data_IF_664787425734
#
_entry.id   IF_664787425734
#
_cell.length_a   1.000
_cell.length_b   1.000
_cell.length_c   1.000
_cell.angle_alpha   90.00
_cell.angle_beta   90.00
_cell.angle_gamma   90.00
#
_symmetry.space_group_name_H-M   'P 1'
#
loop_
_entity.id
_entity.type
_entity.pdbx_description
1 polymer ?
#
# COMPACT_ATOMS: atom_id res chain seq x y z
N UNK A 1 -28.94 -29.22 32.20
CA UNK A 1 -27.12 -28.41 32.11
C UNK A 1 -26.29 -29.29 31.60
N UNK A 2 -25.34 -28.61 32.07
CA UNK A 2 -23.99 -29.12 30.67
C UNK A 2 -23.03 -29.68 32.04
N UNK A 3 -21.93 -30.50 31.06
CA UNK A 3 -21.20 -31.01 31.66
C UNK A 3 -19.90 -29.71 32.08
N UNK A 4 -19.36 -30.07 32.83
CA UNK A 4 -18.10 -28.98 33.32
C UNK A 4 -16.60 -29.50 32.41
N UNK A 5 -16.45 -30.83 31.99
CA UNK A 5 -15.39 -31.57 31.66
C UNK A 5 -15.35 -32.11 30.27
N UNK A 6 -16.57 -32.08 29.54
CA UNK A 6 -16.98 -32.00 28.21
C UNK A 6 -17.93 -31.58 27.58
N UNK A 7 -18.58 -30.77 27.98
CA UNK A 7 -19.95 -29.94 27.27
C UNK A 7 -21.10 -30.39 27.68
N UNK A 8 -21.20 -31.63 27.29
CA UNK A 8 -22.61 -32.46 26.45
C UNK A 8 -23.25 -32.41 27.54
N UNK A 9 -24.91 -31.61 27.27
CA UNK A 9 -26.02 -32.06 28.01
C UNK A 9 -26.34 -33.11 28.97
N UNK A 10 -26.30 -32.35 30.44
CA UNK A 10 -26.83 -33.76 31.56
C UNK A 10 -28.03 -34.05 31.02
N UNK A 11 -28.51 -35.13 31.59
CA UNK A 11 -30.29 -35.79 31.64
C UNK A 11 -30.08 -35.43 33.18
N UNK A 12 -31.49 -35.11 33.26
CA UNK A 12 -32.47 -34.90 34.88
C UNK A 12 -31.98 -35.64 35.84
N UNK A 13 -31.10 -35.13 36.65
CA UNK A 13 -31.25 -36.14 38.31
C UNK A 13 -30.10 -36.74 37.68
N UNK A 14 -29.13 -37.02 36.61
CA UNK A 14 -27.85 -37.54 36.33
C UNK A 14 -27.11 -37.34 37.52
N UNK A 15 -26.30 -38.21 38.27
CA UNK A 15 -25.44 -38.10 38.76
C UNK A 15 -23.93 -38.32 38.51
N UNK A 16 -23.50 -38.41 37.18
CA UNK A 16 -22.63 -38.63 36.27
C UNK A 16 -23.05 -38.58 34.95
N UNK A 17 -22.07 -38.19 34.23
CA UNK A 17 -21.97 -37.79 32.59
C UNK A 17 -21.88 -38.97 31.76
N UNK A 18 -23.21 -39.01 31.18
CA UNK A 18 -23.40 -39.98 30.19
C UNK A 18 -21.94 -39.83 29.29
N UNK A 19 -21.37 -39.06 29.31
CA UNK A 19 -20.36 -38.88 27.94
C UNK A 19 -19.07 -38.98 28.40
N UNK A 20 -18.89 -38.67 29.58
CA UNK A 20 -17.17 -38.95 29.87
C UNK A 20 -17.15 -39.45 31.41
N UNK A 21 -18.32 -39.64 31.94
CA UNK A 21 -18.32 -40.54 33.38
C UNK A 21 -18.07 -39.11 34.89
N UNK A 22 -17.69 -38.05 34.56
CA UNK A 22 -17.55 -37.54 35.55
C UNK A 22 -18.76 -36.96 36.23
N UNK A 23 -18.29 -36.73 37.30
CA UNK A 23 -19.73 -36.83 38.32
C UNK A 23 -20.06 -35.27 38.83
N UNK A 24 -21.56 -35.29 38.54
CA UNK A 24 -22.14 -34.60 38.56
C UNK A 24 -22.53 -33.80 40.21
N UNK A 25 -22.34 -32.75 40.21
CA UNK A 25 -22.43 -31.69 41.65
C UNK A 25 -24.01 -31.79 42.15
N UNK A 26 -24.72 -32.16 42.95
CA UNK A 26 -25.90 -31.75 43.10
C UNK A 26 -26.04 -30.38 43.75
N UNK A 27 -26.59 -29.17 43.29
CA UNK A 27 -26.18 -27.98 44.13
C UNK A 27 -27.68 -27.48 44.75
N UNK A 28 -28.31 -28.08 45.98
CA UNK A 28 -29.15 -27.16 45.93
C UNK A 28 -30.11 -26.06 46.17
N UNK A 29 -30.63 -25.70 45.10
CA UNK A 29 -31.21 -24.11 45.38
C UNK A 29 -32.90 -24.35 45.67
N UNK A 30 -34.10 -23.79 46.58
CA UNK A 30 -34.78 -23.01 46.42
C UNK A 30 -35.72 -22.96 45.20
N UNK A 31 -36.93 -22.61 44.97
CA UNK A 31 -37.48 -21.97 43.63
C UNK A 31 -37.85 -20.42 44.08
N UNK A 32 -37.51 -19.38 43.09
CA UNK A 32 -38.29 -18.03 43.29
C UNK A 32 -39.31 -18.22 41.70
N UNK A 33 -40.51 -17.87 42.23
CA UNK A 33 -41.75 -18.01 41.28
C UNK A 33 -41.90 -16.41 40.55
N UNK A 34 -42.59 -16.06 39.45
CA UNK A 34 -43.16 -15.35 38.65
C UNK A 34 -42.27 -15.27 37.36
N UNK A 35 -42.92 -15.36 36.13
CA UNK A 35 -44.79 -15.05 35.67
C UNK A 35 -45.20 -15.68 34.57
N UNK A 36 -45.52 -16.20 34.33
CA UNK A 36 -46.40 -15.66 32.77
C UNK A 36 -47.01 -14.79 32.19
N UNK A 37 -47.38 -14.41 30.75
CA UNK A 37 -48.92 -15.14 30.64
C UNK A 37 -48.81 -15.69 28.98
N UNK A 38 -49.66 -16.21 28.77
CA UNK A 38 -50.78 -16.95 27.64
C UNK A 38 -50.44 -16.17 26.54
N UNK A 39 -51.14 -17.14 25.01
CA UNK A 39 -51.78 -17.12 25.19
C UNK A 39 -52.21 -18.46 24.13
N UNK A 40 -53.48 -19.11 23.83
CA UNK A 40 -53.39 -19.92 23.03
C UNK A 40 -54.58 -19.80 21.48
N UNK A 41 -54.39 -20.47 20.85
CA UNK A 41 -55.77 -20.57 20.21
C UNK A 41 -55.43 -22.06 18.80
N UNK A 42 -56.64 -22.67 18.30
CA UNK A 42 -56.89 -23.74 18.30
C UNK A 42 -57.50 -23.91 16.95
N UNK A 43 -57.64 -24.81 16.04
CA UNK A 43 -57.91 -25.46 14.69
C UNK A 43 -56.92 -26.49 13.98
N UNK A 44 -57.23 -27.33 13.67
CA UNK A 44 -58.86 -28.40 13.70
C UNK A 44 -59.03 -28.59 12.27
N UNK A 45 -59.03 -29.97 11.35
CA UNK A 45 -60.23 -30.31 10.16
C UNK A 45 -59.01 -30.11 9.61
N UNK A 46 -59.22 -31.04 8.14
CA UNK A 46 -59.68 -32.67 7.98
C UNK A 46 -59.18 -32.87 6.40
N UNK A 47 -59.71 -34.57 6.56
CA UNK A 47 -59.78 -35.53 5.13
C UNK A 47 -57.85 -35.47 4.56
N UNK A 48 -58.13 -36.68 4.05
CA UNK A 48 -58.55 -37.64 3.65
C UNK A 48 -58.16 -38.67 2.72
N UNK A 49 -58.20 -40.25 2.86
CA UNK A 49 -58.27 -41.64 2.36
C UNK A 49 -56.33 -41.62 2.02
N UNK A 50 -55.80 -42.97 1.70
CA UNK A 50 -56.62 -44.31 1.75
C UNK A 50 -55.27 -45.09 1.22
N UNK A 51 -55.08 -46.72 1.18
CA UNK A 51 -55.18 -47.29 3.02
C UNK A 51 -54.92 -49.06 1.97
N UNK A 52 -54.28 -49.52 3.11
CA UNK A 52 -53.75 -50.84 3.49
C UNK A 52 -53.16 -51.75 2.34
N UNK A 53 -52.58 -52.79 2.70
CA UNK A 53 -52.47 -53.90 3.26
C UNK A 53 -50.63 -54.00 3.71
N UNK A 54 -50.20 -55.01 4.66
CA UNK A 54 -50.40 -56.24 5.07
C UNK A 54 -49.97 -57.26 4.81
N UNK A 55 -49.25 -58.46 5.59
CA UNK A 55 -48.88 -59.04 6.86
C UNK A 55 -47.93 -59.31 7.29
N UNK A 56 -47.45 -59.32 8.55
CA UNK A 56 -47.95 -60.69 9.63
C UNK A 56 -47.70 -61.94 9.40
N UNK A 57 -46.70 -63.17 10.40
CA UNK A 57 -47.13 -63.04 11.84
C UNK A 57 -46.31 -63.71 12.73
N UNK A 58 -46.34 -64.15 13.71
CA UNK A 58 -45.52 -64.94 14.59
C UNK A 58 -46.20 -65.75 15.57
N UNK A 59 -45.94 -66.68 16.50
CA UNK A 59 -46.41 -67.56 17.30
C UNK A 59 -47.52 -68.32 17.30
N UNK A 60 -47.96 -69.38 17.77
CA UNK A 60 -47.02 -70.67 19.12
C UNK A 60 -48.35 -71.75 19.35
N UNK A 61 -48.15 -72.00 20.22
CA UNK A 61 -49.03 -73.43 21.24
C UNK A 61 -49.52 -74.55 20.83
N UNK A 62 -49.11 -75.64 21.54
CA UNK A 62 -49.58 -76.79 22.01
C UNK A 62 -50.17 -78.18 21.78
N UNK A 63 -50.78 -79.16 22.47
CA UNK A 63 -51.20 -79.99 22.69
C UNK A 63 -52.01 -80.66 21.64
N UNK A 64 -52.38 -82.06 21.71
CA UNK A 64 -51.94 -83.03 22.34
C UNK A 64 -53.08 -84.05 21.70
N UNK A 65 -53.19 -85.83 21.65
CA UNK A 65 -52.42 -87.10 22.21
C UNK A 65 -52.87 -88.25 21.26
N UNK A 66 -52.03 -89.39 21.45
CA UNK A 66 -52.71 -91.11 21.03
C UNK A 66 -52.49 -91.11 19.91
N UNK A 67 -52.66 -92.32 19.47
CA UNK A 67 -51.56 -93.80 20.08
C UNK A 67 -51.65 -94.89 18.97
N UNK A 68 -50.84 -96.02 19.65
CA UNK A 68 -50.82 -97.36 18.78
C UNK A 68 -49.91 -96.93 17.95
N UNK A 69 -49.02 -98.48 17.31
CA UNK A 69 -48.86 -100.07 18.26
C UNK A 69 -48.05 -100.82 16.86
N UNK A 70 -47.59 -101.63 17.04
CA UNK A 70 -46.65 -102.02 17.65
C UNK A 70 -44.72 -102.90 18.25
N UNK A 71 -44.45 -103.61 18.13
CA UNK A 71 -43.34 -103.83 18.32
C UNK A 71 -41.78 -104.83 17.55
N UNK A 72 -40.92 -104.75 17.71
CA UNK A 72 -40.01 -105.94 17.65
C UNK A 72 -38.88 -105.87 18.65
N UNK A 73 -38.42 -106.75 19.26
CA UNK A 73 -37.36 -107.00 20.27
C UNK A 73 -36.29 -107.23 19.59
N UNK A 74 -34.90 -106.50 20.69
CA UNK A 74 -33.62 -107.60 21.22
C UNK A 74 -32.98 -107.06 21.91
N UNK A 75 -32.04 -107.90 22.75
CA UNK A 75 -31.71 -107.35 23.90
C UNK A 75 -30.24 -108.47 24.40
N UNK A 76 -29.70 -107.33 24.81
CA UNK A 76 -28.52 -107.73 26.10
C UNK A 76 -27.50 -106.65 26.60
N UNK A 77 -27.36 -106.85 28.21
CA UNK A 77 -27.04 -106.71 29.36
C UNK A 77 -25.48 -105.84 29.49
N UNK A 78 -26.06 -104.93 30.53
CA UNK A 78 -24.98 -104.51 31.33
C UNK A 78 -23.59 -104.20 31.49
N UNK A 79 -23.10 -102.71 31.15
CA UNK A 79 -22.09 -102.50 32.57
C UNK A 79 -22.04 -101.28 33.01
N UNK A 80 -22.81 -101.19 34.66
CA UNK A 80 -22.61 -100.03 35.39
C UNK A 80 -21.37 -99.67 35.39
N UNK A 81 -20.42 -98.78 35.03
CA UNK A 81 -19.43 -98.24 35.53
C UNK A 81 -20.11 -96.78 36.48
N UNK A 82 -19.18 -97.03 37.55
CA UNK A 82 -19.13 -95.66 38.57
C UNK A 82 -18.77 -94.52 38.39
N UNK A 83 -18.16 -94.34 36.57
CA UNK A 83 -17.80 -93.15 36.07
C UNK A 83 -19.39 -92.21 35.75
N UNK A 84 -20.13 -93.12 35.23
CA UNK A 84 -21.30 -92.66 34.66
C UNK A 84 -22.10 -91.52 35.91
N UNK A 85 -21.70 -91.88 37.15
CA UNK A 85 -22.57 -90.73 38.07
C UNK A 85 -22.41 -89.26 37.88
N UNK A 86 -21.31 -89.13 37.41
CA UNK A 86 -20.44 -87.91 37.28
C UNK A 86 -20.41 -87.02 35.89
N UNK A 87 -20.60 -87.37 34.81
CA UNK A 87 -20.81 -87.24 33.69
C UNK A 87 -22.44 -85.81 33.79
N UNK A 88 -23.47 -86.36 34.26
CA UNK A 88 -24.37 -84.91 34.42
C UNK A 88 -23.49 -83.93 35.18
N UNK A 89 -22.46 -84.03 36.08
CA UNK A 89 -21.81 -82.89 36.29
C UNK A 89 -20.66 -82.31 36.06
N UNK A 90 -20.23 -83.31 35.23
CA UNK A 90 -18.45 -82.63 34.72
C UNK A 90 -19.00 -82.16 33.04
N UNK A 91 -20.07 -82.45 32.63
CA UNK A 91 -20.29 -82.14 31.13
C UNK A 91 -20.72 -80.53 31.08
N UNK A 92 -21.61 -79.87 32.12
CA UNK A 92 -21.92 -78.64 32.87
C UNK A 92 -20.84 -77.62 32.65
N UNK A 93 -19.52 -77.91 33.55
CA UNK A 93 -18.31 -77.53 34.15
C UNK A 93 -17.24 -77.50 33.16
N UNK A 94 -17.44 -78.51 32.45
CA UNK A 94 -16.71 -78.31 31.00
C UNK A 94 -17.11 -77.40 29.76
N UNK A 95 -18.60 -77.18 29.58
CA UNK A 95 -19.05 -76.43 29.13
C UNK A 95 -18.67 -74.53 29.67
N UNK A 96 -19.04 -74.75 30.99
CA UNK A 96 -18.80 -73.40 31.56
C UNK A 96 -17.29 -72.99 31.98
N UNK A 97 -16.28 -74.04 31.36
CA UNK A 97 -14.70 -73.75 31.44
C UNK A 97 -14.14 -73.18 30.03
N UNK A 98 -15.12 -73.99 28.85
CA UNK A 98 -14.95 -73.34 27.76
C UNK A 98 -15.44 -72.21 27.20
N UNK A 99 -16.81 -71.67 27.96
CA UNK A 99 -17.19 -70.59 27.46
C UNK A 99 -16.61 -69.61 28.49
N UNK A 100 -15.73 -69.78 29.34
CA UNK A 100 -15.52 -68.86 30.29
C UNK A 100 -13.78 -68.57 29.67
N UNK A 101 -13.27 -69.59 28.96
CA UNK A 101 -11.88 -69.88 28.34
C UNK A 101 -11.96 -68.92 27.14
N UNK A 102 -13.03 -69.00 26.35
CA UNK A 102 -13.53 -68.20 25.24
C UNK A 102 -13.98 -66.66 25.39
N UNK A 103 -14.89 -66.08 26.57
CA UNK A 103 -14.79 -65.11 26.81
C UNK A 103 -13.76 -64.69 27.41
N UNK A 104 -12.68 -64.83 28.31
CA UNK A 104 -11.34 -64.32 28.62
C UNK A 104 -10.69 -63.98 27.75
N UNK A 105 -10.51 -64.90 26.47
CA UNK A 105 -9.50 -64.97 25.34
C UNK A 105 -10.33 -63.42 24.36
N UNK A 106 -11.51 -63.78 24.04
CA UNK A 106 -12.28 -62.47 23.56
C UNK A 106 -11.87 -61.35 24.28
N UNK A 107 -12.00 -61.32 25.80
CA UNK A 107 -12.01 -59.64 26.77
C UNK A 107 -10.39 -59.41 26.59
N UNK A 108 -9.44 -60.45 26.24
CA UNK A 108 -8.07 -59.90 26.39
C UNK A 108 -7.89 -59.18 24.97
N UNK A 109 -8.28 -60.14 23.83
CA UNK A 109 -8.15 -59.62 22.71
C UNK A 109 -9.12 -58.10 22.30
N UNK A 110 -10.26 -57.86 23.03
CA UNK A 110 -10.90 -56.19 22.35
C UNK A 110 -10.13 -55.25 23.68
N UNK A 111 -9.86 -55.33 24.53
CA UNK A 111 -9.10 -55.20 25.51
C UNK A 111 -7.53 -54.43 24.91
N UNK A 112 -6.98 -55.52 24.24
CA UNK A 112 -5.83 -55.09 23.84
C UNK A 112 -5.84 -53.77 22.81
N UNK A 113 -6.91 -54.34 21.56
CA UNK A 113 -7.21 -53.67 20.25
C UNK A 113 -7.97 -51.96 20.83
N UNK A 114 -8.26 -51.99 21.95
CA UNK A 114 -9.02 -50.54 22.33
C UNK A 114 -7.66 -49.46 22.89
N UNK A 115 -6.79 -50.89 23.62
CA UNK A 115 -5.43 -49.77 24.38
C UNK A 115 -4.29 -49.73 22.76
N UNK A 116 -4.36 -49.77 21.89
CA UNK A 116 -3.45 -49.87 20.91
C UNK A 116 -4.36 -48.80 19.79
N UNK A 117 -5.85 -49.07 19.70
CA UNK A 117 -6.76 -47.69 19.07
C UNK A 117 -6.70 -46.32 20.08
N UNK A 118 -6.86 -46.34 21.07
CA UNK A 118 -6.25 -45.37 22.09
C UNK A 118 -5.25 -44.65 22.04
N UNK A 119 -3.90 -45.43 22.22
CA UNK A 119 -2.87 -45.27 21.67
C UNK A 119 -2.09 -44.51 20.56
N UNK A 120 -2.85 -45.28 18.92
CA UNK A 120 -2.99 -44.45 17.79
C UNK A 120 -3.46 -43.10 17.52
N UNK A 121 -5.22 -43.22 18.37
CA UNK A 121 -5.53 -42.30 18.29
C UNK A 121 -4.93 -40.83 19.37
N UNK A 122 -4.34 -40.87 20.08
CA UNK A 122 -3.72 -39.85 20.85
C UNK A 122 -2.09 -39.37 20.52
N UNK A 123 -1.79 -40.47 19.30
CA UNK A 123 -0.87 -40.37 18.95
C UNK A 123 -0.60 -39.20 17.47
N UNK A 124 -2.00 -39.72 16.66
CA UNK A 124 -2.43 -38.86 15.92
C UNK A 124 -2.54 -37.00 16.09
N UNK A 125 -3.63 -37.75 17.90
CA UNK A 125 -4.52 -35.79 18.23
C UNK A 125 -3.04 -34.89 18.43
N UNK A 126 -1.61 -35.93 18.81
CA UNK A 126 -0.67 -35.02 19.48
C UNK A 126 0.35 -34.98 17.56
N UNK A 127 0.55 -35.73 16.71
CA UNK A 127 0.96 -34.98 15.63
C UNK A 127 0.19 -34.08 14.80
N UNK A 128 -1.20 -33.99 14.93
CA UNK A 128 -2.02 -32.82 14.04
C UNK A 128 -1.69 -31.14 15.15
N UNK A 129 -1.82 -31.18 16.26
CA UNK A 129 -1.88 -30.25 17.09
C UNK A 129 -0.71 -29.72 16.91
N UNK A 130 0.34 -30.42 16.59
CA UNK A 130 1.66 -30.14 16.30
C UNK A 130 2.39 -29.46 14.43
N UNK A 131 1.04 -29.60 13.62
CA UNK A 131 1.41 -29.52 12.36
C UNK A 131 1.76 -31.01 11.74
N UNK A 132 1.90 -32.10 11.81
CA UNK A 132 1.92 -32.94 11.43
C UNK A 132 0.72 -34.29 11.19
N UNK A 133 0.15 -33.57 10.60
CA UNK A 133 -1.36 -34.25 9.36
C UNK A 133 -1.12 -35.62 8.78
N UNK A 134 0.25 -35.16 8.05
CA UNK A 134 0.47 -36.60 7.28
C UNK A 134 0.77 -37.77 8.22
N UNK A 135 1.48 -37.58 9.74
CA UNK A 135 1.30 -38.62 10.56
C UNK A 135 0.06 -39.02 11.45
N UNK A 136 -0.81 -37.97 11.71
CA UNK A 136 -1.96 -38.08 11.84
C UNK A 136 -3.11 -39.22 11.31
N UNK A 137 -3.18 -38.64 9.68
CA UNK A 137 -3.71 -39.66 8.63
C UNK A 137 -3.43 -41.12 9.14
N UNK A 138 -2.02 -41.22 9.30
CA UNK A 138 -1.30 -42.55 9.10
C UNK A 138 -2.17 -43.54 10.18
N UNK A 139 -1.46 -42.66 11.72
CA UNK A 139 -2.10 -43.44 12.67
C UNK A 139 -3.71 -43.57 12.67
N UNK A 140 -4.51 -42.38 12.38
CA UNK A 140 -5.74 -42.41 12.23
C UNK A 140 -6.01 -43.88 11.37
N UNK A 141 -5.76 -43.54 10.05
CA UNK A 141 -6.16 -45.19 9.10
C UNK A 141 -5.65 -46.08 9.90
N UNK A 142 -4.85 -46.34 10.88
CA UNK A 142 -4.36 -47.52 10.94
C UNK A 142 -5.23 -48.04 12.48
N UNK A 143 -5.62 -47.08 13.27
CA UNK A 143 -6.67 -47.01 14.10
C UNK A 143 -8.20 -47.65 13.90
N UNK A 144 -8.55 -47.19 12.33
CA UNK A 144 -9.55 -47.12 11.76
C UNK A 144 -9.55 -48.61 10.79
N UNK A 145 -8.54 -48.87 10.65
CA UNK A 145 -7.80 -50.56 9.96
C UNK A 145 -8.53 -51.62 11.29
N UNK A 146 -8.50 -51.03 12.54
CA UNK A 146 -8.83 -52.53 13.93
C UNK A 146 -9.96 -52.15 14.10
N UNK A 147 -10.58 -50.55 13.88
CA UNK A 147 -11.87 -50.84 14.35
C UNK A 147 -12.82 -49.59 13.24
N UNK A 148 -12.82 -50.35 11.92
CA UNK A 148 -13.39 -49.30 11.16
C UNK A 148 -14.78 -48.57 11.18
N UNK A 149 -15.81 -49.40 12.36
CA UNK A 149 -16.92 -48.27 12.59
C UNK A 149 -16.59 -47.19 13.70
N UNK A 150 -15.76 -46.70 14.07
CA UNK A 150 -15.76 -45.86 15.21
C UNK A 150 -15.85 -44.89 15.19
N UNK A 151 -17.02 -43.88 15.83
CA UNK A 151 -16.92 -42.60 14.76
C UNK A 151 -16.13 -41.49 14.93
N UNK A 152 -15.34 -41.55 16.23
CA UNK A 152 -14.50 -40.57 16.78
C UNK A 152 -13.15 -40.53 15.74
N UNK A 153 -12.87 -41.81 15.03
CA UNK A 153 -11.59 -41.62 14.23
C UNK A 153 -11.91 -41.00 13.01
N UNK A 154 -13.12 -41.35 12.58
CA UNK A 154 -14.06 -40.77 11.15
C UNK A 154 -13.83 -39.68 11.22
N UNK A 155 -14.56 -38.95 12.57
CA UNK A 155 -14.64 -37.50 12.57
C UNK A 155 -12.97 -36.92 12.45
N UNK A 156 -11.92 -37.36 13.28
CA UNK A 156 -10.36 -36.80 13.35
C UNK A 156 -10.52 -37.18 12.17
N UNK A 157 -10.05 -38.43 11.33
CA UNK A 157 -9.91 -38.23 10.49
C UNK A 157 -10.17 -37.15 8.66
N UNK A 158 -11.48 -36.60 8.90
CA UNK A 158 -12.35 -35.78 8.18
C UNK A 158 -11.43 -34.42 8.32
N UNK A 159 -11.33 -34.12 10.14
CA UNK A 159 -11.04 -32.87 10.05
C UNK A 159 -9.59 -32.71 9.43
N UNK A 160 -8.25 -33.90 10.20
CA UNK A 160 -6.96 -33.89 9.67
C UNK A 160 -7.01 -34.16 7.85
N UNK A 161 -7.57 -34.47 7.33
CA UNK A 161 -7.70 -34.02 6.02
C UNK A 161 -8.27 -32.95 5.35
N UNK A 162 -8.94 -32.25 6.07
CA UNK A 162 -9.01 -31.19 6.21
C UNK A 162 -8.28 -29.94 6.04
N UNK A 163 -7.35 -29.96 7.29
CA UNK A 163 -5.83 -29.42 7.06
C UNK A 163 -4.61 -29.85 6.02
N UNK A 164 -4.91 -31.01 5.53
CA UNK A 164 -4.33 -31.47 4.70
C UNK A 164 -4.80 -30.80 3.05
N UNK A 165 -5.84 -30.64 3.06
CA UNK A 165 -6.11 -30.07 1.88
C UNK A 165 -5.72 -28.45 1.89
N UNK A 166 -5.91 -28.11 3.05
CA UNK A 166 -4.88 -26.58 3.14
C UNK A 166 -3.99 -26.57 2.91
N UNK A 167 -3.14 -27.37 3.90
CA UNK A 167 -1.89 -27.52 3.18
C UNK A 167 -1.53 -27.64 1.34
N UNK A 168 -2.06 -28.03 0.86
CA UNK A 168 -1.77 -28.37 -0.15
C UNK A 168 -2.11 -26.90 -1.27
N UNK A 169 -3.40 -26.48 -1.09
CA UNK A 169 -3.73 -24.69 -0.93
C UNK A 169 -2.33 -23.74 -0.48
N UNK A 170 -2.04 -23.92 0.33
CA UNK A 170 -0.57 -23.44 0.66
C UNK A 170 0.31 -23.72 -0.15
N UNK A 171 0.69 -24.99 -0.40
CA UNK A 171 1.68 -24.99 -1.42
C UNK A 171 1.46 -24.84 -3.03
N UNK A 172 0.57 -24.81 -3.30
CA UNK A 172 0.01 -24.48 -4.66
C UNK A 172 0.19 -22.42 -4.70
N UNK A 173 -0.16 -21.92 -3.49
CA UNK A 173 0.56 -20.48 -2.81
C UNK A 173 1.66 -20.08 -3.12
N UNK A 174 2.27 -21.12 -2.61
CA UNK A 174 4.05 -21.32 -2.84
C UNK A 174 4.55 -21.07 -3.89
N UNK A 175 3.91 -22.01 -4.93
CA UNK A 175 4.75 -22.25 -6.38
C UNK A 175 3.82 -20.97 -7.27
N UNK A 176 2.93 -20.28 -7.16
CA UNK A 176 2.60 -18.99 -7.74
C UNK A 176 3.19 -18.04 -7.18
N UNK A 177 3.94 -18.30 -6.21
CA UNK A 177 4.71 -16.97 -5.27
C UNK A 177 6.15 -17.30 -6.10
N UNK A 178 6.46 -18.38 -6.47
CA UNK A 178 7.73 -18.76 -6.95
C UNK A 178 7.61 -18.31 -8.51
N UNK A 179 6.56 -18.72 -9.18
CA UNK A 179 6.27 -18.33 -10.51
C UNK A 179 6.49 -16.74 -10.79
N UNK A 180 6.15 -15.82 -9.78
CA UNK A 180 5.86 -14.48 -9.56
C UNK A 180 4.43 -14.22 -9.61
N UNK A 181 3.52 -15.26 -9.40
CA UNK A 181 2.56 -14.74 -9.98
C UNK A 181 1.55 -14.13 -8.45
N UNK A 182 2.18 -13.33 -8.39
CA UNK A 182 1.73 -12.32 -6.71
C UNK A 182 0.46 -12.14 -6.49
N UNK A 183 -0.10 -11.73 -7.73
CA UNK A 183 -1.39 -11.11 -7.95
C UNK A 183 -2.76 -12.69 -7.03
N UNK A 184 -2.12 -13.44 -8.30
CA UNK A 184 -3.63 -14.79 -8.29
C UNK A 184 -2.81 -15.83 -6.25
N UNK A 185 -1.34 -15.30 -6.08
CA UNK A 185 -1.29 -16.11 -5.24
C UNK A 185 -2.16 -15.64 -3.63
N UNK A 186 -1.75 -13.64 -3.96
CA UNK A 186 -2.80 -13.05 -2.89
C UNK A 186 -3.96 -13.39 -2.95
N UNK A 187 -5.15 -13.32 -4.31
CA UNK A 187 -6.12 -13.82 -4.17
C UNK A 187 -6.57 -15.39 -3.34
N UNK A 188 -5.75 -16.38 -3.95
CA UNK A 188 -5.95 -17.26 -3.22
C UNK A 188 -5.84 -17.65 -1.59
N UNK A 189 -4.72 -16.55 -1.21
CA UNK A 189 -4.46 -16.82 -0.11
C UNK A 189 -5.54 -16.47 1.10
N UNK A 190 -6.07 -15.20 0.32
CA UNK A 190 -7.49 -14.41 1.49
C UNK A 190 -8.21 -15.51 1.34
N UNK A 191 -8.81 -16.27 0.07
CA UNK A 191 -9.60 -17.37 0.17
C UNK A 191 -9.53 -18.42 1.24
N UNK A 192 -7.98 -18.86 1.34
CA UNK A 192 -8.03 -19.68 2.30
C UNK A 192 -7.71 -19.38 3.26
N UNK A 193 -7.43 -18.07 3.77
CA UNK A 193 -7.45 -17.30 5.08
C UNK A 193 -8.83 -17.56 6.03
N UNK A 194 -10.17 -16.62 4.80
CA UNK A 194 -11.24 -16.85 5.17
C UNK A 194 -11.62 -18.26 5.72
N UNK A 195 -11.24 -19.31 4.90
CA UNK A 195 -11.96 -20.60 5.12
C UNK A 195 -11.28 -20.84 6.44
N UNK A 196 -10.17 -20.81 6.84
CA UNK A 196 -9.07 -21.16 8.01
C UNK A 196 -9.79 -20.54 9.55
N UNK A 197 -9.86 -19.08 9.20
CA UNK A 197 -10.42 -17.93 9.89
C UNK A 197 -11.88 -18.28 10.47
N UNK A 198 -12.39 -19.21 9.63
CA UNK A 198 -13.88 -19.57 9.84
C UNK A 198 -14.05 -21.11 10.63
N UNK A 199 -13.01 -21.60 10.72
CA UNK A 199 -13.17 -22.75 11.77
C UNK A 199 -12.30 -22.57 13.28
N UNK A 200 -13.05 -23.31 14.22
CA UNK A 200 -13.34 -22.87 15.68
C UNK A 200 -12.20 -23.66 16.39
N UNK A 201 -11.94 -24.88 15.71
CA UNK A 201 -10.96 -26.36 16.08
C UNK A 201 -9.44 -25.82 16.21
N UNK A 202 -8.95 -26.20 17.67
CA UNK A 202 -7.49 -26.09 17.74
C UNK A 202 -6.79 -26.68 16.89
N UNK A 203 -6.69 -27.74 16.60
CA UNK A 203 -5.70 -28.35 14.82
C UNK A 203 -5.42 -27.57 13.89
N UNK A 204 -6.27 -25.90 13.69
CA UNK A 204 -6.65 -25.01 12.64
C UNK A 204 -4.98 -23.59 13.52
N UNK A 205 -4.26 -23.86 14.85
CA UNK A 205 -3.84 -23.12 15.70
C UNK A 205 -2.37 -23.15 15.09
N UNK A 206 -1.54 -23.94 13.90
CA UNK A 206 -0.48 -23.61 13.38
C UNK A 206 -0.57 -23.08 12.39
N UNK A 207 -1.68 -23.31 11.63
CA UNK A 207 -1.80 -21.93 10.17
C UNK A 207 -1.36 -20.35 10.53
N UNK A 208 -2.00 -19.95 11.66
CA UNK A 208 -1.47 -18.86 12.26
C UNK A 208 -0.14 -18.22 11.56
N UNK A 209 0.92 -19.15 11.73
CA UNK A 209 2.27 -18.70 12.01
C UNK A 209 2.83 -18.73 10.50
N UNK A 210 1.98 -19.58 9.79
CA UNK A 210 1.92 -20.26 8.54
C UNK A 210 1.69 -19.02 7.38
N UNK A 211 0.41 -18.94 7.61
CA UNK A 211 -0.70 -17.68 6.79
C UNK A 211 0.34 -16.29 7.15
N UNK A 212 0.75 -15.78 8.23
CA UNK A 212 0.71 -14.56 8.71
C UNK A 212 2.59 -14.59 7.96
N UNK A 213 3.59 -15.84 7.98
CA UNK A 213 4.56 -15.59 7.40
C UNK A 213 4.12 -15.75 5.25
N UNK A 214 3.22 -16.12 4.79
CA UNK A 214 2.67 -16.10 3.52
C UNK A 214 2.55 -14.54 3.47
N UNK A 215 1.94 -13.81 4.24
CA UNK A 215 0.58 -12.72 4.18
C UNK A 215 2.19 -11.39 3.75
N UNK A 216 3.37 -11.86 4.51
CA UNK A 216 4.30 -11.24 4.39
C UNK A 216 5.33 -11.26 2.88
N UNK A 217 5.42 -12.54 2.82
CA UNK A 217 6.08 -12.42 1.52
C UNK A 217 5.37 -12.24 0.10
N UNK A 218 3.99 -12.29 -0.32
CA UNK A 218 3.20 -11.76 -0.98
C UNK A 218 2.86 -10.64 -1.09
N UNK A 219 3.16 -9.93 0.43
CA UNK A 219 3.03 -8.35 0.11
C UNK A 219 4.13 -7.54 -0.33
N UNK A 220 5.37 -7.93 0.02
CA UNK A 220 6.64 -7.71 -0.33
C UNK A 220 6.94 -8.29 -1.72
N UNK A 221 6.46 -9.45 -2.27
CA UNK A 221 6.76 -9.80 -3.87
C UNK A 221 5.53 -8.69 -5.00
N UNK A 222 4.75 -8.43 -4.25
CA UNK A 222 3.94 -7.67 -4.71
C UNK A 222 4.23 -6.19 -5.39
N UNK A 223 4.94 -5.83 -4.11
CA UNK A 223 5.27 -4.15 -3.61
C UNK A 223 7.01 -4.36 -4.87
N UNK A 224 7.48 -5.51 -4.45
CA UNK A 224 8.50 -5.54 -5.37
C UNK A 224 8.55 -5.51 -7.07
N UNK A 225 7.59 -5.98 -7.46
CA UNK A 225 7.00 -5.87 -9.34
C UNK A 225 6.32 -4.71 -9.10
N UNK A 226 5.61 -4.41 -8.58
CA UNK A 226 5.06 -2.67 -9.04
C UNK A 226 6.24 -1.67 -8.65
N UNK A 227 7.55 -1.71 -7.86
CA UNK A 227 8.56 -0.81 -7.56
C UNK A 227 8.44 -0.29 -9.14
N UNK A 228 8.94 -1.21 -10.08
CA UNK A 228 9.48 -0.93 -11.41
C UNK A 228 7.82 0.59 -11.90
N UNK A 229 7.11 0.33 -11.89
CA UNK A 229 6.15 1.24 -12.53
C UNK A 229 5.86 2.26 -11.44
N UNK A 230 5.93 2.57 -10.31
CA UNK A 230 5.68 4.17 -9.54
C UNK A 230 6.82 5.00 -10.17
N UNK A 231 6.52 5.94 -10.32
CA UNK A 231 7.12 7.06 -10.90
C UNK A 231 7.07 8.40 -9.90
N UNK A 232 6.45 8.43 -8.82
CA UNK A 232 6.24 9.48 -8.02
C UNK A 232 6.32 9.23 -7.08
N UNK A 233 6.72 10.45 -5.94
CA UNK A 233 7.51 10.11 -4.86
C UNK A 233 6.36 9.51 -3.83
N UNK A 234 4.96 10.31 -3.81
CA UNK A 234 3.78 9.78 -3.18
C UNK A 234 3.16 8.39 -3.20
N UNK A 235 3.81 7.59 -4.32
CA UNK A 235 3.03 6.43 -4.77
C UNK A 235 4.17 5.39 -4.06
N UNK A 236 5.46 5.85 -4.10
CA UNK A 236 6.42 5.66 -3.03
C UNK A 236 6.50 5.17 -1.63
N UNK A 237 6.15 6.45 -1.15
CA UNK A 237 5.64 6.53 0.61
C UNK A 237 4.83 5.93 0.85
N UNK A 238 3.54 5.84 -0.14
CA UNK A 238 2.48 4.83 0.12
C UNK A 238 2.56 3.54 0.07
N UNK A 239 3.58 3.11 -0.52
CA UNK A 239 4.60 1.81 -0.16
C UNK A 239 5.67 1.44 1.51
N UNK A 240 5.59 2.50 1.43
CA UNK A 240 6.83 2.25 2.62
C UNK A 240 6.11 2.63 3.54
N UNK A 241 4.45 2.95 3.78
CA UNK A 241 3.92 2.99 4.73
C UNK A 241 3.46 1.70 5.50
N UNK A 242 2.79 0.74 3.93
CA UNK A 242 2.93 -0.67 4.17
C UNK A 242 4.00 -2.04 4.52
N UNK A 243 4.49 -0.76 4.30
CA UNK A 243 6.50 -2.29 4.47
C UNK A 243 6.79 -1.79 6.37
N UNK A 244 6.30 -0.39 6.81
CA UNK A 244 6.54 -0.39 8.26
C UNK A 244 5.96 -0.66 9.17
N UNK A 245 4.94 -1.68 8.90
CA UNK A 245 4.04 -2.90 9.51
C UNK A 245 5.03 -4.05 9.56
N UNK A 246 6.06 -4.33 8.60
CA UNK A 246 6.43 -5.39 8.16
C UNK A 246 8.07 -5.40 8.61
N UNK A 247 8.21 -6.77 9.84
CA UNK A 247 9.41 -6.60 10.67
C UNK A 247 10.75 -7.78 10.53
N UNK A 248 10.32 -8.15 8.73
CA UNK A 248 11.25 -8.89 8.05
C UNK A 248 12.18 -8.39 7.69
N UNK A 249 13.45 -9.16 7.08
CA UNK A 249 14.29 -8.96 6.81
C UNK A 249 14.45 -8.94 5.05
N UNK A 250 13.48 -9.74 4.55
CA UNK A 250 12.62 -9.31 3.09
C UNK A 250 11.84 -7.86 2.79
N UNK A 251 11.36 -7.68 3.91
CA UNK A 251 10.85 -5.99 3.90
C UNK A 251 11.51 -4.80 4.44
N UNK A 252 12.54 -5.25 5.01
CA UNK A 252 13.51 -4.37 5.16
C UNK A 252 14.86 -4.23 4.03
N UNK A 253 14.99 -5.26 2.74
CA UNK A 253 15.86 -4.76 1.99
C UNK A 253 14.81 -4.75 0.48
N UNK A 254 13.78 -4.17 0.55
CA UNK A 254 12.93 -3.42 -0.15
C UNK A 254 12.31 -2.67 0.07
N UNK A 255 12.57 -2.07 1.46
CA UNK A 255 12.29 -0.41 1.58
C UNK A 255 13.12 0.19 1.00
N UNK A 256 14.52 -0.68 1.92
CA UNK A 256 15.79 -0.11 1.00
C UNK A 256 16.03 0.22 -0.41
N UNK A 257 15.10 -0.19 -1.23
CA UNK A 257 14.49 -0.37 -2.99
C UNK A 257 14.11 0.61 -2.93
N UNK A 258 12.67 0.86 -2.23
CA UNK A 258 12.06 1.80 -2.39
C UNK A 258 12.88 3.47 -1.84
N UNK A 259 13.46 3.56 -1.27
CA UNK A 259 14.17 4.72 -0.40
C UNK A 259 15.08 5.19 -1.76
N UNK A 260 16.14 4.10 -2.21
CA UNK A 260 16.72 4.44 -3.32
C UNK A 260 15.74 5.13 -4.22
N UNK A 261 14.67 4.35 -4.87
CA UNK A 261 14.06 4.95 -5.70
C UNK A 261 13.40 6.08 -5.43
N UNK A 262 13.07 6.43 -4.58
CA UNK A 262 12.75 8.12 -4.16
C UNK A 262 13.93 9.26 -4.24
N UNK A 263 15.22 8.72 -3.99
CA UNK A 263 16.50 9.49 -4.24
C UNK A 263 16.14 9.81 -5.58
N UNK A 264 16.71 8.81 -6.70
CA UNK A 264 16.57 8.46 -7.74
C UNK A 264 15.44 9.73 -8.65
N UNK A 265 13.69 9.04 -8.30
CA UNK A 265 12.98 10.10 -9.09
C UNK A 265 13.17 11.33 -9.35
N UNK A 266 13.49 11.97 -7.39
CA UNK A 266 14.11 13.27 -7.05
C UNK A 266 15.00 14.18 -7.35
N UNK A 267 15.46 13.35 -7.46
CA UNK A 267 16.84 13.85 -7.97
C UNK A 267 17.16 13.64 -9.77
N UNK A 268 16.36 13.18 -10.13
CA UNK A 268 15.69 13.76 -11.68
C UNK A 268 14.65 14.35 -11.72
N UNK A 269 13.62 15.02 -11.37
CA UNK A 269 12.69 15.73 -11.32
C UNK A 269 13.09 17.03 -10.89
N UNK A 270 13.99 17.21 -9.76
CA UNK A 270 14.28 18.36 -9.68
C UNK A 270 15.90 18.94 -10.37
N UNK A 271 16.56 18.06 -11.02
CA UNK A 271 17.65 18.17 -12.28
C UNK A 271 16.57 18.47 -13.35
N UNK A 272 15.52 18.58 -14.07
CA UNK A 272 14.71 18.76 -14.84
C UNK A 272 13.92 19.95 -14.78
N UNK A 273 13.72 20.23 -13.41
CA UNK A 273 12.93 21.93 -12.99
C UNK A 273 14.07 22.69 -13.08
N UNK A 274 15.72 22.37 -12.28
CA UNK A 274 16.77 23.36 -12.28
C UNK A 274 16.97 23.77 -14.17
N UNK A 275 16.82 22.65 -15.24
CA UNK A 275 17.31 23.25 -16.30
C UNK A 275 16.23 24.09 -17.18
N UNK A 276 15.44 23.70 -16.05
CA UNK A 276 14.18 24.83 -16.87
C UNK A 276 13.96 26.22 -15.52
N UNK A 277 15.23 26.49 -14.92
CA UNK A 277 14.96 27.34 -13.87
C UNK A 277 13.82 27.57 -13.18
N UNK A 278 13.17 26.57 -12.92
CA UNK A 278 12.36 26.52 -11.75
C UNK A 278 12.71 26.02 -10.33
N UNK A 279 13.72 26.64 -9.83
CA UNK A 279 14.65 26.88 -8.68
C UNK A 279 13.92 25.69 -7.26
N UNK A 280 12.58 26.75 -6.99
CA UNK A 280 11.69 26.50 -6.33
C UNK A 280 10.89 25.44 -6.15
N UNK A 281 10.61 25.02 -7.35
CA UNK A 281 9.91 23.31 -7.49
C UNK A 281 11.13 22.67 -7.71
N UNK A 282 12.35 22.43 -7.85
CA UNK A 282 13.24 22.02 -7.52
C UNK A 282 13.74 21.64 -6.15
N UNK A 283 13.61 22.87 -5.28
CA UNK A 283 14.28 22.63 -4.03
C UNK A 283 12.92 21.82 -3.49
N UNK A 284 11.47 22.26 -3.93
CA UNK A 284 10.22 21.50 -2.88
C UNK A 284 10.41 20.29 -3.53
N UNK A 285 10.51 19.41 -4.25
CA UNK A 285 11.07 18.31 -4.56
C UNK A 285 11.85 17.29 -4.12
N UNK A 286 13.21 17.80 -4.10
CA UNK A 286 13.61 17.34 -3.21
C UNK A 286 13.48 17.21 -1.41
N UNK A 287 12.78 18.56 -1.01
CA UNK A 287 12.54 18.99 0.23
C UNK A 287 11.06 17.54 0.53
N UNK A 288 10.75 17.31 -0.47
CA UNK A 288 9.54 16.20 -0.27
C UNK A 288 10.37 14.69 -0.28
N UNK A 289 11.35 14.44 -0.85
CA UNK A 289 11.84 13.43 -0.77
C UNK A 289 12.76 12.98 0.44
N UNK A 290 13.41 14.13 1.02
CA UNK A 290 14.07 14.13 2.46
C UNK A 290 13.29 13.99 3.84
N UNK A 291 11.87 13.98 3.28
CA UNK A 291 11.08 13.82 4.56
C UNK A 291 11.16 11.99 4.52
N UNK A 292 11.58 11.14 3.78
CA UNK A 292 11.52 9.83 3.80
C UNK A 292 13.11 9.37 3.97
N UNK A 293 14.01 9.76 2.98
CA UNK A 293 15.54 9.65 3.19
C UNK A 293 16.17 10.86 4.19
N UNK A 294 15.85 10.66 4.89
CA UNK A 294 16.47 12.14 6.00
C UNK A 294 17.89 11.86 6.07
N UNK A 295 19.03 12.95 6.22
CA UNK A 295 20.43 13.45 5.97
C UNK A 295 20.92 12.36 4.74
N UNK A 296 20.42 12.08 3.69
CA UNK A 296 20.80 11.96 2.53
C UNK A 296 21.45 13.09 1.66
N UNK A 297 22.75 12.85 1.79
CA UNK A 297 23.87 13.80 1.62
C UNK A 297 23.61 14.35 0.17
N UNK A 298 23.56 13.40 -1.21
CA UNK A 298 23.45 13.49 -2.35
C UNK A 298 22.19 14.06 -2.47
N UNK A 299 21.32 15.17 -2.15
CA UNK A 299 20.06 15.34 -1.85
C UNK A 299 20.19 16.78 -1.58
N UNK A 300 20.98 16.33 -0.37
CA UNK A 300 21.12 18.17 0.45
C UNK A 300 22.56 18.87 -0.32
N UNK A 301 23.47 18.28 -0.82
CA UNK A 301 23.98 18.89 -1.57
C UNK A 301 23.99 19.22 -2.94
N UNK A 302 22.92 18.49 -3.71
CA UNK A 302 22.07 19.18 -4.58
C UNK A 302 21.29 19.92 -4.68
N UNK A 303 20.52 20.16 -3.11
CA UNK A 303 19.79 21.44 -2.90
C UNK A 303 20.27 22.28 -2.91
N UNK A 304 21.42 22.37 -2.11
CA UNK A 304 22.84 23.28 -1.58
C UNK A 304 23.05 23.63 -3.48
N UNK A 305 23.54 23.03 -4.68
CA UNK A 305 24.00 23.51 -5.21
C UNK A 305 22.78 24.20 -6.51
N UNK A 306 21.26 23.75 -5.93
CA UNK A 306 20.33 24.24 -6.65
C UNK A 306 20.27 25.88 -5.70
N UNK A 307 20.31 25.97 -4.91
CA UNK A 307 20.07 27.04 -3.87
C UNK A 307 20.98 27.93 -4.86
N UNK A 308 22.60 27.96 -4.62
CA UNK A 308 23.82 28.35 -5.33
C UNK A 308 23.32 29.31 -6.43
N UNK A 309 23.14 28.16 -7.35
CA UNK A 309 22.30 28.61 -8.88
C UNK A 309 21.65 29.45 -8.92
N UNK A 310 20.32 29.71 -8.13
CA UNK A 310 19.42 30.40 -8.03
C UNK A 310 19.87 31.97 -7.75
N UNK A 311 20.96 31.97 -6.34
CA UNK A 311 21.23 32.95 -5.99
C UNK A 311 22.31 34.05 -7.24
N UNK A 312 22.99 33.21 -7.61
CA UNK A 312 23.88 33.85 -8.94
C UNK A 312 22.86 34.42 -9.90
N UNK A 313 21.79 33.54 -9.99
CA UNK A 313 21.01 34.09 -11.25
C UNK A 313 20.33 35.21 -10.98
N UNK A 314 19.56 35.34 -9.76
CA UNK A 314 18.93 36.39 -8.93
C UNK A 314 20.21 37.83 -8.89
N UNK A 315 21.41 37.91 -8.91
CA UNK A 315 22.47 38.61 -8.37
C UNK A 315 23.23 39.32 -10.20
N UNK A 316 22.76 37.95 -11.07
CA UNK A 316 23.02 38.44 -12.46
C UNK A 316 22.08 39.19 -13.01
N UNK A 317 20.61 39.00 -12.71
CA UNK A 317 19.75 39.90 -13.34
C UNK A 317 19.96 41.18 -12.60
N UNK A 318 19.81 41.29 -11.26
CA UNK A 318 20.08 42.40 -10.93
C UNK A 318 20.79 43.59 -11.42
N UNK A 319 22.19 42.87 -11.37
CA UNK A 319 23.54 43.57 -12.21
C UNK A 319 23.17 43.93 -13.90
N UNK A 320 22.56 42.96 -14.57
CA UNK A 320 21.42 43.22 -15.87
C UNK A 320 20.57 44.75 -15.66
N UNK A 321 19.99 44.67 -15.05
CA UNK A 321 18.51 45.80 -14.68
C UNK A 321 19.72 47.14 -13.80
N UNK A 322 19.98 47.06 -13.23
CA UNK A 322 21.55 48.11 -12.66
C UNK A 322 22.42 48.73 -13.73
N UNK A 323 22.68 47.84 -14.50
CA UNK A 323 23.55 48.57 -16.13
C UNK A 323 22.47 48.84 -16.81
N UNK A 324 21.50 48.61 -17.45
CA UNK A 324 20.55 49.07 -18.04
C UNK A 324 19.79 50.16 -17.83
N UNK A 325 19.83 50.31 -16.52
CA UNK A 325 19.02 51.63 -15.78
C UNK A 325 20.40 52.41 -15.85
N UNK A 326 21.73 52.29 -15.59
CA UNK A 326 22.47 53.11 -15.81
C UNK A 326 23.10 53.67 -17.17
N UNK A 327 23.24 53.06 -17.98
CA UNK A 327 23.06 53.10 -19.15
C UNK A 327 21.71 54.42 -19.65
N UNK A 328 20.50 54.11 -19.27
CA UNK A 328 19.48 54.87 -19.94
C UNK A 328 19.88 56.07 -19.34
N UNK A 329 20.29 56.09 -17.91
CA UNK A 329 20.88 57.39 -17.05
C UNK A 329 21.39 58.11 -18.35
N UNK A 330 22.56 57.69 -18.90
CA UNK A 330 23.85 58.20 -19.20
C UNK A 330 23.10 58.60 -20.54
N UNK A 331 22.35 58.17 -21.51
CA UNK A 331 21.91 58.44 -22.79
C UNK A 331 20.88 59.55 -22.44
N UNK A 332 19.85 59.79 -21.50
CA UNK A 332 18.69 60.95 -20.88
C UNK A 332 19.91 62.12 -20.75
N UNK A 333 21.30 61.50 -20.11
CA UNK A 333 21.66 63.05 -19.77
C UNK A 333 22.77 63.50 -20.81
N UNK A 334 22.59 63.04 -21.94
CA UNK A 334 23.59 63.22 -22.83
C UNK A 334 22.89 63.70 -23.63
N UNK A 335 20.94 63.14 -23.92
CA UNK A 335 19.88 63.96 -24.56
C UNK A 335 19.69 65.41 -24.13
N UNK A 336 19.82 65.05 -22.74
CA UNK A 336 19.47 66.82 -22.01
C UNK A 336 20.39 67.62 -22.03
N UNK A 337 22.09 67.59 -21.83
CA UNK A 337 22.72 68.75 -21.69
C UNK A 337 24.07 68.84 -22.60
N UNK A 338 23.66 67.58 -23.90
CA UNK A 338 24.93 68.02 -24.74
C UNK A 338 24.93 66.69 -26.08
N UNK A 339 23.36 67.11 -26.68
CA UNK A 339 22.75 66.59 -28.13
C UNK A 339 23.28 67.68 -28.89
N UNK A 340 23.78 68.45 -28.87
CA UNK A 340 24.27 69.22 -30.25
C UNK A 340 25.90 69.68 -29.93
N UNK A 341 26.59 69.36 -30.96
CA UNK A 341 27.99 69.46 -31.17
C UNK A 341 28.29 70.41 -32.44
N UNK A 342 28.57 71.76 -31.94
CA UNK A 342 29.42 73.01 -32.99
C UNK A 342 30.56 72.72 -33.71
N UNK A 343 30.51 72.14 -34.94
CA UNK A 343 31.66 71.38 -35.94
C UNK A 343 32.07 72.42 -36.85
N UNK A 344 31.70 73.28 -36.84
CA UNK A 344 31.74 74.40 -37.70
C UNK A 344 31.19 75.86 -36.84
N UNK A 345 31.92 77.04 -37.10
CA UNK A 345 31.20 78.58 -36.61
C UNK A 345 32.12 79.74 -37.50
N UNK A 346 32.16 80.35 -37.71
CA UNK A 346 32.66 81.40 -38.94
C UNK A 346 31.54 82.82 -38.74
N UNK A 347 32.36 84.00 -38.56
CA UNK A 347 31.69 85.05 -38.47
C UNK A 347 32.52 86.12 -39.65
N UNK A 348 32.42 87.18 -40.41
CA UNK A 348 32.78 87.99 -41.05
C UNK A 348 32.49 89.15 -41.30
N UNK A 349 32.63 90.50 -41.30
CA UNK A 349 32.33 91.98 -41.16
C UNK A 349 32.68 92.39 -42.42
N UNK A 350 31.59 92.70 -43.34
CA UNK A 350 31.71 93.04 -44.77
C UNK A 350 31.73 94.72 -44.89
N UNK A 351 32.53 94.85 -46.04
CA UNK A 351 32.52 96.23 -46.81
C UNK A 351 31.73 97.27 -46.09
N UNK A 352 30.43 96.77 -45.86
CA UNK A 352 29.03 97.66 -46.13
C UNK A 352 28.71 97.27 -44.29
N UNK A 353 29.35 97.64 -43.22
CA UNK A 353 29.24 97.26 -41.84
C UNK A 353 28.68 96.15 -41.43
N UNK A 354 27.92 94.94 -42.34
CA UNK A 354 26.77 93.88 -41.87
C UNK A 354 28.17 93.00 -41.37
N UNK A 355 27.24 92.14 -40.30
CA UNK A 355 28.06 91.08 -39.69
C UNK A 355 27.06 89.82 -40.34
N UNK A 356 28.14 88.63 -41.19
CA UNK A 356 27.42 87.11 -41.26
C UNK A 356 28.06 86.63 -40.49
N UNK A 357 27.55 85.50 -40.28
CA UNK A 357 27.33 84.32 -39.02
C UNK A 357 26.72 83.38 -40.06
N UNK A 358 27.89 82.05 -40.19
CA UNK A 358 27.47 81.16 -40.30
C UNK A 358 27.99 80.01 -39.51
N UNK A 359 27.70 78.50 -39.57
CA UNK A 359 28.08 77.44 -38.93
C UNK A 359 27.56 76.00 -38.89
N UNK A 360 27.79 75.12 -38.63
CA UNK A 360 27.46 73.38 -38.76
C UNK A 360 27.35 72.84 -37.40
N UNK A 361 26.10 72.71 -36.77
CA UNK A 361 26.06 71.66 -36.30
C UNK A 361 25.71 69.56 -36.46
N UNK A 362 26.27 69.05 -35.01
CA UNK A 362 25.84 67.63 -35.57
C UNK A 362 25.15 66.87 -34.72
N UNK A 363 24.13 66.67 -34.78
CA UNK A 363 23.11 65.83 -33.26
C UNK A 363 24.26 64.60 -33.20
N UNK A 364 24.62 64.77 -31.62
CA UNK A 364 25.97 63.91 -31.02
C UNK A 364 24.31 62.79 -30.00
N UNK A 365 23.14 63.10 -29.82
CA UNK A 365 22.48 62.39 -28.93
C UNK A 365 22.38 60.80 -29.11
N UNK A 366 21.81 60.30 -28.16
CA UNK A 366 20.96 58.75 -28.73
C UNK A 366 19.47 58.64 -29.29
N UNK A 367 19.10 60.04 -29.77
CA UNK A 367 17.68 59.81 -29.98
C UNK A 367 17.92 61.09 -31.21
N UNK A 368 16.71 61.47 -32.30
CA UNK A 368 16.74 62.32 -32.83
C UNK A 368 16.45 63.62 -32.39
N UNK A 369 16.39 64.97 -33.08
CA UNK A 369 16.29 66.05 -32.32
C UNK A 369 15.75 66.87 -33.37
N UNK A 370 15.23 68.05 -32.78
CA UNK A 370 13.99 68.74 -33.47
C UNK A 370 14.04 70.00 -32.98
N UNK A 371 14.30 71.42 -34.05
CA UNK A 371 13.58 72.74 -33.30
C UNK A 371 15.03 73.32 -32.74
N UNK A 372 16.49 72.72 -33.36
CA UNK A 372 17.77 73.14 -32.59
C UNK A 372 17.96 74.55 -33.03
N UNK A 373 18.05 75.45 -32.05
CA UNK A 373 18.36 77.14 -31.87
C UNK A 373 19.62 77.79 -31.02
N UNK A 374 20.58 78.16 -31.99
CA UNK A 374 21.94 78.63 -31.70
C UNK A 374 21.16 80.30 -30.93
N UNK A 375 22.04 80.61 -29.54
CA UNK A 375 21.67 81.79 -28.98
C UNK A 375 23.42 82.16 -29.11
N UNK A 376 23.79 83.40 -29.60
CA UNK A 376 24.81 84.19 -29.26
C UNK A 376 24.93 85.46 -29.35
N UNK A 377 25.96 85.95 -28.87
CA UNK A 377 26.51 87.05 -28.11
C UNK A 377 27.18 87.43 -29.11
N UNK A 378 27.47 89.40 -29.24
CA UNK A 378 28.24 90.14 -30.03
C UNK A 378 29.02 91.11 -29.20
N UNK A 379 30.30 91.01 -29.08
CA UNK A 379 30.79 91.73 -28.43
C UNK A 379 31.73 92.74 -29.27
N UNK A 380 32.75 93.75 -28.46
CA UNK A 380 33.93 94.88 -29.21
C UNK A 380 35.18 93.90 -29.13
N UNK A 381 35.95 94.55 -29.50
CA UNK A 381 37.25 94.36 -29.39
C UNK A 381 37.66 94.30 -27.79
N UNK A 382 37.49 95.20 -27.03
CA UNK A 382 37.22 95.89 -25.80
C UNK A 382 36.82 94.47 -24.77
N UNK A 383 35.99 93.45 -25.45
CA UNK A 383 35.10 92.36 -24.05
C UNK A 383 33.62 93.11 -24.15
N UNK A 384 33.19 94.26 -24.45
CA UNK A 384 31.94 94.92 -24.00
C UNK A 384 30.81 94.59 -24.92
N UNK A 385 30.02 93.87 -24.31
CA UNK A 385 28.52 93.89 -24.67
C UNK A 385 28.18 94.67 -26.09
N UNK A 386 27.60 94.43 -27.07
CA UNK A 386 27.04 95.05 -28.07
C UNK A 386 25.16 94.53 -28.50
N UNK A 387 25.32 93.31 -28.63
CA UNK A 387 23.76 92.70 -29.12
C UNK A 387 24.28 91.26 -28.85
N UNK A 388 22.44 90.81 -28.35
CA UNK A 388 22.33 89.34 -28.57
C UNK A 388 21.51 88.72 -29.92
N UNK A 389 21.43 88.00 -30.55
CA UNK A 389 20.64 87.09 -31.07
C UNK A 389 20.52 86.06 -30.77
N UNK A 390 19.56 85.14 -32.01
CA UNK A 390 19.68 83.89 -31.85
C UNK A 390 19.30 83.66 -33.60
N UNK A 391 19.24 81.72 -34.21
CA UNK A 391 19.21 82.05 -35.54
C UNK A 391 19.04 80.06 -35.04
N UNK A 392 18.00 79.52 -36.30
CA UNK A 392 17.40 77.99 -36.06
C UNK A 392 18.59 77.18 -37.41
N UNK A 393 18.70 76.11 -36.84
CA UNK A 393 19.48 75.58 -37.78
C UNK A 393 18.14 75.01 -38.69
N UNK A 394 18.84 74.66 -39.74
CA UNK A 394 18.23 73.59 -41.16
C UNK A 394 19.63 72.20 -41.50
N UNK A 395 18.30 71.24 -41.54
CA UNK A 395 16.77 71.11 -41.48
C UNK A 395 16.69 71.08 -40.10
N UNK A 396 15.49 70.90 -40.02
CA UNK A 396 14.36 71.37 -38.64
C UNK A 396 14.60 70.27 -37.90
N UNK A 397 15.11 69.31 -38.56
CA UNK A 397 15.36 67.75 -37.72
C UNK A 397 16.28 67.03 -37.58
N UNK A 398 16.84 66.64 -36.70
CA UNK A 398 18.53 66.09 -37.79
C UNK A 398 18.19 64.74 -36.32
N UNK A 399 18.94 63.70 -37.68
CA UNK A 399 18.66 62.66 -37.57
C UNK A 399 19.99 61.94 -36.15
N UNK A 400 19.71 60.85 -35.76
CA UNK A 400 20.71 61.12 -35.32
C UNK A 400 22.42 60.56 -35.94
N UNK A 401 23.64 61.64 -35.56
CA UNK A 401 24.61 61.40 -36.50
C UNK A 401 24.24 62.77 -37.83
N UNK A 402 23.59 62.98 -37.59
CA UNK A 402 23.30 63.95 -39.02
C UNK A 402 23.53 65.61 -38.63
N UNK A 403 23.49 66.36 -39.66
CA UNK A 403 24.50 67.75 -40.06
C UNK A 403 23.34 68.76 -40.12
N UNK A 404 23.26 69.72 -39.42
CA UNK A 404 22.12 70.92 -39.78
C UNK A 404 23.26 71.88 -39.83
N UNK A 405 22.82 73.25 -40.45
CA UNK A 405 23.77 74.38 -40.96
C UNK A 405 22.51 75.12 -40.39
N UNK A 406 23.31 76.39 -40.03
CA UNK A 406 22.76 77.81 -39.20
C UNK A 406 23.39 78.97 -39.76
N UNK A 407 22.73 80.39 -40.32
CA UNK A 407 23.11 81.74 -40.69
C UNK A 407 22.83 82.48 -40.05
N UNK A 408 22.83 83.81 -39.83
CA UNK A 408 21.70 85.30 -39.53
C UNK A 408 23.29 86.28 -40.14
N UNK A 409 22.07 87.16 -39.85
CA UNK A 409 23.11 88.62 -40.62
C UNK A 409 22.18 89.82 -39.48
N UNK A 410 23.49 90.23 -39.04
CA UNK A 410 23.63 91.23 -37.86
C UNK A 410 23.97 92.72 -38.79
N UNK A 411 22.57 93.39 -39.34
CA UNK A 411 23.05 94.87 -40.54
C UNK A 411 23.63 95.88 -39.40
N UNK A 412 24.40 96.62 -39.78
CA UNK A 412 24.91 97.73 -39.54
C UNK A 412 25.58 97.82 -38.00
N UNK A 413 26.61 97.25 -37.93
CA UNK A 413 27.79 97.32 -36.71
C UNK A 413 29.07 98.58 -36.98
N UNK A 414 28.99 98.25 -38.42
CA UNK A 414 30.23 99.24 -38.85
C UNK A 414 31.50 99.32 -38.04
N UNK A 415 32.12 98.39 -37.11
CA UNK A 415 32.92 98.35 -36.02
C UNK A 415 33.59 96.37 -35.90
N UNK A 416 34.63 96.37 -35.79
CA UNK A 416 35.43 94.86 -35.30
C UNK A 416 34.91 94.37 -34.37
N UNK A 417 34.28 93.20 -34.06
CA UNK A 417 33.61 92.46 -33.28
C UNK A 417 34.32 90.93 -33.24
N UNK A 418 33.83 90.51 -32.13
CA UNK A 418 34.37 89.15 -31.88
C UNK A 418 33.04 88.36 -31.83
N UNK A 419 32.56 86.94 -31.65
CA UNK A 419 30.82 86.84 -31.43
C UNK A 419 31.02 85.29 -30.92
N UNK A 420 30.52 84.76 -30.06
CA UNK A 420 30.40 83.99 -29.03
C UNK A 420 29.54 83.11 -28.87
N UNK A 421 29.04 81.73 -29.11
CA UNK A 421 27.67 80.93 -29.03
C UNK A 421 27.80 80.45 -27.36
N UNK A 422 26.78 81.90 -26.81
CA UNK A 422 26.61 80.92 -25.39
C UNK A 422 25.99 80.25 -24.80
N UNK A 423 24.39 79.89 -25.89
CA UNK A 423 23.66 78.60 -25.34
C UNK A 423 22.93 78.00 -26.65
N UNK A 424 22.60 76.95 -26.76
CA UNK A 424 22.01 75.99 -27.37
C UNK A 424 20.81 75.44 -26.94
N UNK A 425 19.64 75.22 -27.27
CA UNK A 425 18.25 74.77 -27.48
C UNK A 425 17.66 74.13 -28.13
N UNK A 426 17.48 72.74 -27.66
CA UNK A 426 16.87 71.50 -28.88
C UNK A 426 15.83 71.16 -28.06
N UNK A 427 14.78 70.35 -28.95
CA UNK A 427 14.00 69.36 -28.42
C UNK A 427 14.69 68.00 -28.52
N UNK A 428 14.08 66.66 -27.76
CA UNK A 428 14.00 65.12 -28.16
C UNK A 428 13.22 64.95 -28.12
N UNK A 429 12.94 63.89 -29.40
CA UNK A 429 11.52 63.41 -29.91
C UNK A 429 11.85 61.68 -29.24
#
# INVERSE_FOLDING_TARGET
MFCRKCGNQLVENSRFCSNCGEKVLEWTMAPKKVSEPSNLQTSKNDHEHFSIYNENESTAVDQEIAATAEPSLNHDKRATSRFLKIVPILLPIISFLFISGGVSVAYYNETNKNEEVLALQQSAETAALNGDYSKAEDELQRALDIRPTYPVLQQNLEVVNLALAYMDELTLISDQMREQKFSEAETNFFSLKEKIESEVDPLFDPFAELLAAKEVTITVGKIKQELSELTTVDQLAAKLTRMATLSTEEAAAVKEQILTKITQISRQQAQQQLENKQFSAAIATLDQALKYVVDHQSLLSFKEKIVQEQTAFEQAEQTRLEQAMEAAAKEELLNETAAVEVTSFQFEVDEFGDLYIKGEVTNVATRDISSVTIEFTVYDLEGNHLYDSSTSVYPFYLSRGEKGSFEDTVFYLFEEVNVEIENITWYVE
#
